data_IF_074555213627
#
_entry.id   IF_074555213627
#
_cell.length_a   1.000
_cell.length_b   1.000
_cell.length_c   1.000
_cell.angle_alpha   90.00
_cell.angle_beta   90.00
_cell.angle_gamma   90.00
#
_symmetry.space_group_name_H-M   'P 1'
#
loop_
_entity.id
_entity.type
_entity.pdbx_description
1 polymer ?
#
# COMPACT_ATOMS: atom_id res chain seq x y z
N UNK A 1 5.78 -28.17 -8.12
CA UNK A 1 5.81 -27.09 -8.85
C UNK A 1 4.95 -26.40 -7.43
N UNK A 2 5.41 -25.21 -6.60
CA UNK A 2 4.96 -24.70 -5.54
C UNK A 2 3.49 -23.52 -6.06
N UNK A 3 2.06 -24.17 -5.45
CA UNK A 3 1.58 -23.25 -5.87
C UNK A 3 1.65 -21.27 -5.01
N UNK A 4 1.67 -20.64 -6.28
CA UNK A 4 1.71 -19.13 -5.65
C UNK A 4 0.30 -18.70 -4.55
N UNK A 5 1.22 -18.15 -3.70
CA UNK A 5 0.32 -18.00 -2.60
C UNK A 5 -1.26 -17.44 -2.76
N UNK A 6 -1.40 -16.70 -3.79
CA UNK A 6 -2.59 -16.11 -3.69
C UNK A 6 -3.00 -16.43 -5.02
N UNK A 7 -2.75 -17.36 -5.71
CA UNK A 7 -3.53 -17.78 -7.07
C UNK A 7 -5.12 -18.02 -6.83
N UNK A 8 -5.98 -17.20 -7.44
CA UNK A 8 -7.40 -17.21 -7.77
C UNK A 8 -8.13 -16.33 -6.68
N UNK A 9 -7.15 -15.46 -6.02
CA UNK A 9 -7.56 -14.38 -5.17
C UNK A 9 -7.74 -13.02 -5.78
N UNK A 10 -8.33 -12.15 -5.15
CA UNK A 10 -8.73 -11.12 -5.05
C UNK A 10 -8.77 -10.03 -4.30
N UNK A 11 -8.17 -8.68 -4.34
CA UNK A 11 -7.99 -7.89 -3.39
C UNK A 11 -8.48 -6.43 -4.11
N UNK A 12 -8.72 -5.66 -3.12
CA UNK A 12 -9.20 -4.37 -3.35
C UNK A 12 -7.93 -3.97 -2.47
N UNK A 13 -7.14 -2.49 -2.89
CA UNK A 13 -5.74 -2.18 -2.81
C UNK A 13 -6.20 -0.86 -2.45
N UNK A 14 -6.29 -0.79 -1.07
CA UNK A 14 -6.94 0.40 -0.39
C UNK A 14 -5.92 0.87 0.68
N UNK A 15 -5.00 1.87 -0.32
CA UNK A 15 -3.58 2.60 0.79
C UNK A 15 -3.53 3.69 0.01
N UNK A 16 -1.86 4.16 0.17
CA UNK A 16 -1.75 5.67 -0.67
C UNK A 16 -1.73 5.62 -1.62
N UNK A 17 -1.61 6.42 -2.78
CA UNK A 17 -1.16 6.89 -3.94
C UNK A 17 0.01 6.02 -4.78
N UNK A 18 1.02 6.77 -3.64
CA UNK A 18 2.57 5.81 -4.07
C UNK A 18 2.58 4.28 -3.68
N UNK A 19 2.19 3.59 -2.74
CA UNK A 19 1.54 2.54 -2.99
C UNK A 19 0.72 1.50 -3.02
N UNK A 20 -0.15 2.31 -3.78
CA UNK A 20 -1.30 1.53 -4.63
C UNK A 20 -0.66 0.41 -5.29
N UNK A 21 -0.39 1.22 -6.64
CA UNK A 21 0.34 0.31 -7.82
C UNK A 21 1.71 -0.69 -7.24
N UNK A 22 2.33 -0.35 -6.54
CA UNK A 22 3.61 -1.18 -6.10
C UNK A 22 3.14 -2.68 -5.31
N UNK A 23 2.14 -2.24 -4.45
CA UNK A 23 1.62 -3.22 -3.43
C UNK A 23 0.70 -4.14 -4.69
N UNK A 24 0.20 -3.89 -5.47
CA UNK A 24 -0.61 -4.12 -7.40
C UNK A 24 0.38 -5.04 -7.58
N UNK A 25 1.22 -4.66 -7.78
CA UNK A 25 2.53 -5.19 -8.47
C UNK A 25 2.57 -7.00 -8.08
N UNK A 26 2.84 -6.56 -7.15
CA UNK A 26 3.30 -7.37 -5.80
C UNK A 26 2.40 -8.76 -6.15
N UNK A 27 1.15 -8.21 -5.55
CA UNK A 27 0.05 -9.13 -5.70
C UNK A 27 -0.13 -10.15 -6.82
N UNK A 28 -0.08 -9.36 -8.11
CA UNK A 28 -0.56 -10.07 -9.42
C UNK A 28 0.55 -10.92 -9.27
N UNK A 29 1.79 -10.64 -8.88
CA UNK A 29 3.11 -11.83 -9.33
C UNK A 29 3.03 -12.60 -8.65
N UNK A 30 2.54 -12.87 -7.37
CA UNK A 30 1.91 -14.03 -6.32
C UNK A 30 0.93 -14.61 -6.71
N UNK A 31 -0.08 -14.21 -8.43
CA UNK A 31 -1.38 -14.89 -8.81
C UNK A 31 -2.43 -14.65 -8.51
N UNK A 32 -2.71 -12.99 -7.76
CA UNK A 32 -3.44 -12.69 -6.89
C UNK A 32 -4.17 -11.52 -8.71
N UNK A 33 -5.37 -11.64 -8.73
CA UNK A 33 -5.92 -9.99 -9.01
C UNK A 33 -5.98 -9.18 -8.46
N UNK A 34 -5.58 -8.27 -8.56
CA UNK A 34 -5.24 -6.78 -7.74
C UNK A 34 -5.91 -5.29 -8.00
N UNK A 35 -7.00 -4.85 -8.05
CA UNK A 35 -7.74 -3.73 -7.67
C UNK A 35 -6.85 -2.15 -7.44
N UNK A 36 -6.17 -1.78 -7.62
CA UNK A 36 -5.80 -0.38 -7.11
C UNK A 36 -7.23 0.27 -7.09
N UNK A 37 -7.25 0.90 -5.38
CA UNK A 37 -7.87 2.07 -5.30
C UNK A 37 -7.30 2.70 -4.26
N UNK A 38 -6.75 3.79 -4.13
CA UNK A 38 -6.02 4.46 -3.55
C UNK A 38 -6.85 5.55 -2.40
N UNK A 39 -7.39 5.19 -1.32
CA UNK A 39 -8.09 5.86 -0.60
C UNK A 39 -7.30 6.83 0.38
N UNK A 40 -5.95 6.93 0.43
CA UNK A 40 -5.37 7.94 1.34
C UNK A 40 -4.57 8.55 0.59
N UNK A 41 -4.62 9.83 0.96
CA UNK A 41 -3.37 11.12 0.40
C UNK A 41 -2.63 11.37 1.47
N UNK A 42 -1.11 11.43 1.21
CA UNK A 42 -0.14 11.94 2.13
C UNK A 42 -0.02 13.21 1.98
N UNK A 43 0.14 14.55 3.26
CA UNK A 43 0.73 15.52 2.71
C UNK A 43 1.52 15.90 4.06
N UNK A 44 2.71 16.50 3.76
CA UNK A 44 3.56 16.40 4.48
C UNK A 44 3.09 17.69 5.85
N UNK A 45 2.75 18.05 6.77
CA UNK A 45 3.03 18.60 8.11
C UNK A 45 3.12 19.66 7.69
N UNK A 46 2.68 21.18 8.01
CA UNK A 46 3.35 22.23 7.93
C UNK A 46 3.94 22.88 8.86
N UNK A 47 4.17 21.97 10.26
CA UNK A 47 5.07 22.17 11.17
C UNK A 47 5.42 20.86 12.21
N UNK A 48 6.38 20.54 11.98
CA UNK A 48 7.21 19.39 12.82
C UNK A 48 7.73 19.69 14.07
N UNK A 49 7.69 20.84 14.41
CA UNK A 49 8.27 21.25 16.30
C UNK A 49 7.64 20.23 17.04
N UNK A 50 6.06 20.33 17.15
CA UNK A 50 5.19 19.58 18.00
C UNK A 50 6.10 18.00 18.20
N UNK A 51 5.92 17.62 16.79
CA UNK A 51 6.78 15.97 17.35
C UNK A 51 8.23 15.95 17.61
N UNK A 52 8.99 16.96 17.15
CA UNK A 52 10.46 17.06 17.91
C UNK A 52 10.35 17.19 19.09
N UNK A 53 9.76 18.40 19.66
CA UNK A 53 10.01 18.15 21.37
C UNK A 53 9.13 17.14 21.89
N UNK A 54 8.14 16.39 21.46
CA UNK A 54 7.61 15.16 22.39
C UNK A 54 8.70 13.88 22.33
N UNK A 55 9.62 13.70 21.46
CA UNK A 55 10.59 12.94 21.32
C UNK A 55 11.87 13.26 21.76
N UNK A 56 11.96 14.45 22.33
CA UNK A 56 13.16 14.79 23.63
C UNK A 56 13.12 14.55 25.00
#
# INVERSE_FOLDING_TARGET
MTKRPFSGRTFLVATTEDRASRLAATLRAQGALAVPFPTVRLISPKDLAPLDRALR
#
